data_IF_060390173002
#
_entry.id   IF_060390173002
#
_cell.length_a   1.000
_cell.length_b   1.000
_cell.length_c   1.000
_cell.angle_alpha   90.00
_cell.angle_beta   90.00
_cell.angle_gamma   90.00
#
_symmetry.space_group_name_H-M   'P 1'
#
loop_
_entity.id
_entity.type
_entity.pdbx_description
1 polymer ?
#
# COMPACT_ATOMS: atom_id res chain seq x y z
N UNK A 1 -55.00 -31.59 51.50
CA UNK A 1 -55.44 -31.07 50.45
C UNK A 1 -54.17 -30.69 49.75
N UNK A 2 -53.36 -31.04 49.32
CA UNK A 2 -53.48 -30.93 47.36
C UNK A 2 -53.72 -29.43 47.27
N UNK A 3 -52.00 -29.39 46.65
CA UNK A 3 -51.40 -29.54 45.35
C UNK A 3 -52.21 -28.74 44.03
N UNK A 4 -51.64 -27.80 43.58
CA UNK A 4 -50.94 -26.88 42.61
C UNK A 4 -49.62 -27.09 42.03
N UNK A 5 -48.94 -28.04 41.32
CA UNK A 5 -47.98 -27.63 40.37
C UNK A 5 -48.42 -26.11 39.00
N UNK A 6 -47.66 -25.27 38.90
CA UNK A 6 -47.53 -24.73 37.92
C UNK A 6 -46.11 -24.56 37.36
N UNK A 7 -46.29 -25.60 36.27
CA UNK A 7 -44.74 -25.75 35.36
C UNK A 7 -44.83 -24.60 34.46
N UNK A 8 -44.31 -24.20 34.27
CA UNK A 8 -43.82 -22.66 33.22
C UNK A 8 -42.82 -23.26 32.63
N UNK A 9 -43.08 -23.53 31.14
CA UNK A 9 -42.36 -24.31 29.98
C UNK A 9 -41.49 -22.62 29.82
N UNK A 10 -40.22 -23.83 29.67
CA UNK A 10 -38.77 -22.31 28.76
C UNK A 10 -38.91 -23.01 27.79
N UNK A 11 -39.21 -21.87 26.50
CA UNK A 11 -39.25 -21.85 25.25
C UNK A 11 -37.47 -22.15 24.54
N UNK A 12 -38.12 -23.01 23.78
CA UNK A 12 -36.85 -23.25 23.29
C UNK A 12 -36.07 -22.57 22.06
N UNK A 13 -34.75 -22.78 22.35
CA UNK A 13 -33.54 -21.82 21.04
C UNK A 13 -34.48 -22.11 20.16
N UNK A 14 -34.26 -20.73 19.42
CA UNK A 14 -34.82 -20.89 17.85
C UNK A 14 -33.47 -20.74 17.04
N UNK A 15 -33.08 -21.72 16.18
CA UNK A 15 -32.45 -22.07 14.95
C UNK A 15 -32.31 -21.13 14.06
N UNK A 16 -32.24 -19.80 14.25
CA UNK A 16 -31.97 -18.81 13.13
C UNK A 16 -30.60 -18.02 13.27
N UNK A 17 -30.10 -18.39 14.49
CA UNK A 17 -28.61 -17.19 14.56
C UNK A 17 -27.01 -18.17 13.98
N UNK A 18 -27.65 -19.15 13.13
CA UNK A 18 -26.39 -20.11 12.56
C UNK A 18 -26.33 -19.62 11.35
N UNK A 19 -27.47 -19.19 10.49
CA UNK A 19 -27.33 -18.92 8.64
C UNK A 19 -26.63 -17.90 8.32
N UNK A 20 -26.35 -17.06 9.42
CA UNK A 20 -25.74 -15.82 8.69
C UNK A 20 -23.95 -15.65 8.84
N UNK A 21 -23.32 -16.69 9.09
CA UNK A 21 -22.03 -17.07 9.47
C UNK A 21 -21.33 -18.28 8.41
N UNK A 22 -22.09 -18.48 7.64
CA UNK A 22 -21.59 -19.39 6.40
C UNK A 22 -21.82 -18.48 4.66
N UNK A 23 -21.29 -17.25 4.75
CA UNK A 23 -20.64 -16.42 3.67
C UNK A 23 -19.75 -16.02 3.11
N UNK A 24 -18.82 -16.47 3.68
CA UNK A 24 -17.77 -16.26 3.64
C UNK A 24 -16.44 -17.05 3.26
N UNK A 25 -16.94 -17.93 2.03
CA UNK A 25 -16.17 -18.81 1.76
C UNK A 25 -16.61 -19.25 0.00
N UNK A 26 -15.66 -17.80 -0.56
CA UNK A 26 -16.18 -17.76 -1.84
C UNK A 26 -14.82 -18.50 -2.75
N UNK A 27 -14.70 -19.81 -2.08
CA UNK A 27 -13.82 -21.23 -2.67
C UNK A 27 -13.95 -21.00 -4.66
N UNK A 28 -13.12 -20.18 -4.92
CA UNK A 28 -12.67 -20.22 -6.73
C UNK A 28 -12.07 -21.71 -6.63
N UNK A 29 -13.18 -22.40 -7.32
CA UNK A 29 -12.95 -23.76 -7.81
C UNK A 29 -12.31 -23.62 -9.11
N UNK A 30 -11.07 -23.58 -9.28
CA UNK A 30 -10.43 -23.95 -10.54
C UNK A 30 -9.85 -25.06 -10.40
N UNK A 31 -10.65 -26.38 -11.34
CA UNK A 31 -9.76 -27.95 -11.67
C UNK A 31 -8.79 -27.28 -12.37
N UNK A 32 -7.32 -27.74 -12.14
CA UNK A 32 -6.11 -28.22 -13.22
C UNK A 32 -6.20 -29.91 -13.14
N UNK A 33 -6.45 -30.64 -13.57
CA UNK A 33 -6.77 -32.20 -13.62
C UNK A 33 -5.21 -33.16 -13.93
N UNK A 34 -3.82 -32.07 -14.03
CA UNK A 34 -2.30 -32.37 -14.79
C UNK A 34 -1.83 -33.18 -13.02
N UNK A 35 -1.82 -32.60 -12.15
CA UNK A 35 -0.85 -32.81 -10.96
C UNK A 35 -1.32 -33.49 -9.76
N UNK A 36 -2.53 -33.80 -9.64
CA UNK A 36 -3.36 -34.36 -8.06
C UNK A 36 -2.78 -34.09 -7.00
N UNK A 37 -2.58 -32.98 -6.80
CA UNK A 37 -1.80 -32.09 -5.76
C UNK A 37 -2.96 -31.08 -5.12
N UNK A 38 -3.85 -31.40 -4.46
CA UNK A 38 -4.31 -30.73 -3.21
C UNK A 38 -3.29 -29.91 -2.27
N UNK A 39 -3.11 -28.31 -2.52
CA UNK A 39 -2.64 -27.77 -1.81
C UNK A 39 -3.01 -27.16 -0.88
N UNK A 40 -4.20 -28.17 0.15
CA UNK A 40 -4.78 -27.27 1.20
C UNK A 40 -3.94 -27.12 2.14
N UNK A 41 -2.71 -26.25 1.82
CA UNK A 41 -2.34 -25.39 2.83
C UNK A 41 -2.82 -23.84 2.75
N UNK A 42 -3.50 -23.42 3.91
CA UNK A 42 -3.66 -22.20 3.93
C UNK A 42 -2.87 -20.82 4.03
N UNK A 43 -2.82 -20.76 3.31
CA UNK A 43 -1.84 -19.32 2.63
C UNK A 43 -1.27 -18.53 3.34
N UNK A 44 0.04 -19.23 3.94
CA UNK A 44 0.34 -18.01 5.40
C UNK A 44 0.63 -16.93 4.48
N UNK A 45 0.46 -16.07 6.19
CA UNK A 45 -0.02 -14.80 6.59
C UNK A 45 -1.79 -13.97 5.53
N UNK A 46 -2.19 -14.61 5.72
CA UNK A 46 -3.70 -14.46 5.27
C UNK A 46 -4.16 -13.16 5.69
N UNK A 47 -3.40 -13.06 7.26
CA UNK A 47 -3.77 -11.81 8.18
C UNK A 47 -3.66 -10.41 7.17
N UNK A 48 -2.44 -10.45 6.61
CA UNK A 48 -2.11 -9.03 5.85
C UNK A 48 -3.30 -8.63 4.58
N UNK A 49 -3.52 -10.02 4.15
CA UNK A 49 -4.85 -9.87 3.06
C UNK A 49 -5.93 -9.28 3.85
N UNK A 50 -6.33 -10.24 4.72
CA UNK A 50 -7.58 -9.52 5.79
C UNK A 50 -7.04 -8.14 6.15
N UNK A 51 -6.15 -7.55 6.78
CA UNK A 51 -5.98 -5.83 7.10
C UNK A 51 -6.51 -5.19 5.67
N UNK A 52 -5.78 -5.66 4.75
CA UNK A 52 -5.93 -4.81 3.22
C UNK A 52 -7.22 -5.03 2.87
N UNK A 53 -8.17 -6.23 3.03
CA UNK A 53 -9.56 -6.18 2.91
C UNK A 53 -10.61 -4.58 3.90
N UNK A 54 -9.98 -4.47 5.11
CA UNK A 54 -10.18 -4.06 6.02
C UNK A 54 -10.98 -5.16 7.13
N UNK A 55 -10.51 -6.41 6.82
CA UNK A 55 -11.06 -7.90 7.52
C UNK A 55 -10.93 -8.46 8.43
N UNK A 56 -9.39 -7.80 8.70
CA UNK A 56 -8.90 -8.43 9.62
C UNK A 56 -8.13 -6.89 10.26
N UNK A 57 -7.62 -7.43 11.52
CA UNK A 57 -6.35 -6.64 12.46
C UNK A 57 -4.95 -6.40 11.83
N UNK A 58 -4.66 -5.06 11.76
CA UNK A 58 -2.95 -4.81 11.35
C UNK A 58 -2.22 -4.07 12.60
N UNK A 59 -1.34 -3.55 12.20
CA UNK A 59 -0.10 -2.91 13.05
C UNK A 59 -1.14 -2.66 14.25
N UNK A 60 -0.12 -2.85 15.55
CA UNK A 60 -0.58 -3.11 17.05
C UNK A 60 -2.28 -3.00 17.11
N UNK A 61 -2.67 -4.26 16.61
CA UNK A 61 -4.32 -4.43 16.55
C UNK A 61 -5.49 -3.87 16.04
N UNK A 62 -4.90 -2.85 15.40
CA UNK A 62 -5.63 -1.77 14.82
C UNK A 62 -6.26 -1.80 13.37
N UNK A 63 -7.51 -2.31 12.97
CA UNK A 63 -7.88 -2.24 11.41
C UNK A 63 -7.77 -0.82 10.75
N UNK A 64 -7.91 -1.54 8.90
CA UNK A 64 -7.16 -0.55 7.89
C UNK A 64 -8.15 0.96 8.31
N UNK A 65 -9.32 1.36 8.61
CA UNK A 65 -9.74 2.34 8.43
C UNK A 65 -9.26 3.04 9.87
N UNK A 66 -8.77 2.83 10.81
CA UNK A 66 -8.59 3.68 11.87
C UNK A 66 -6.90 4.09 11.31
N UNK A 67 -6.25 3.33 10.83
CA UNK A 67 -4.70 3.27 10.00
C UNK A 67 -5.09 4.68 8.73
N UNK A 68 -5.82 4.59 8.27
CA UNK A 68 -6.07 5.62 7.68
C UNK A 68 -6.57 6.49 7.99
N UNK A 69 -7.24 6.91 9.21
CA UNK A 69 -7.39 8.14 9.72
C UNK A 69 -6.51 8.98 10.64
N UNK A 70 -5.27 8.43 10.36
CA UNK A 70 -3.92 8.73 10.99
C UNK A 70 -4.04 10.21 10.80
N UNK A 71 -3.78 11.23 11.54
CA UNK A 71 -3.20 12.56 11.65
C UNK A 71 -1.88 12.65 11.26
N UNK A 72 -1.64 14.06 10.61
CA UNK A 72 -0.07 13.84 10.00
C UNK A 72 1.17 14.12 11.18
N UNK A 73 0.30 13.96 12.28
CA UNK A 73 1.42 14.01 13.33
C UNK A 73 1.95 12.71 13.38
N UNK A 74 0.92 11.62 13.72
CA UNK A 74 0.62 10.24 14.40
C UNK A 74 1.65 10.06 12.91
N UNK A 75 1.50 9.80 11.90
CA UNK A 75 1.91 9.62 10.57
C UNK A 75 3.78 9.59 10.36
N UNK A 76 3.60 10.87 10.87
CA UNK A 76 5.35 11.27 11.43
C UNK A 76 6.11 10.42 12.18
N UNK A 77 5.20 10.55 13.20
CA UNK A 77 5.73 9.69 14.32
C UNK A 77 5.71 8.19 14.69
N UNK A 78 5.20 7.58 14.39
CA UNK A 78 4.79 6.22 14.03
C UNK A 78 5.19 5.40 12.37
N UNK A 79 5.97 4.58 12.83
CA UNK A 79 7.03 3.79 11.25
C UNK A 79 5.86 2.50 11.15
N UNK A 80 5.39 1.73 11.92
CA UNK A 80 4.45 0.42 11.77
C UNK A 80 3.51 0.59 10.67
N UNK A 81 2.65 1.64 10.63
CA UNK A 81 2.05 1.66 9.58
C UNK A 81 2.08 1.40 8.62
N UNK A 82 3.72 2.39 7.93
CA UNK A 82 3.65 2.22 6.45
C UNK A 82 3.75 0.74 5.63
N UNK A 83 4.65 0.18 6.95
CA UNK A 83 5.00 -1.31 6.69
C UNK A 83 3.48 -2.20 6.12
N UNK A 84 2.97 -1.72 6.97
CA UNK A 84 1.33 -2.79 6.89
C UNK A 84 0.42 -2.19 5.81
N UNK A 85 0.63 -0.68 5.25
CA UNK A 85 0.18 -0.23 3.95
C UNK A 85 0.99 -0.55 2.78
N UNK A 86 2.01 -0.98 2.78
CA UNK A 86 3.26 -1.10 1.78
C UNK A 86 3.78 -1.85 2.19
N UNK A 87 3.60 -3.56 2.28
CA UNK A 87 4.31 -4.35 2.49
C UNK A 87 5.14 -4.87 1.52
N UNK A 88 6.40 -5.44 1.85
CA UNK A 88 7.28 -5.52 0.45
C UNK A 88 7.89 -7.29 0.89
N UNK A 89 8.03 -7.76 -0.13
CA UNK A 89 8.98 -8.90 -0.06
C UNK A 89 10.03 -9.23 0.55
N UNK A 90 10.62 -8.15 0.99
CA UNK A 90 11.73 -8.80 2.18
C UNK A 90 11.88 -7.85 3.37
N UNK A 91 12.08 -8.40 4.12
CA UNK A 91 12.12 -8.69 5.70
C UNK A 91 12.53 -7.04 5.93
N UNK A 92 11.90 -6.33 7.07
CA UNK A 92 12.27 -5.14 7.87
C UNK A 92 13.20 -5.87 8.58
N UNK A 93 14.35 -4.45 8.79
CA UNK A 93 15.77 -4.45 9.43
C UNK A 93 14.99 -4.33 11.18
N UNK A 94 14.18 -3.67 11.69
CA UNK A 94 13.95 -3.44 12.52
C UNK A 94 12.89 -3.64 13.51
N UNK A 95 11.44 -3.97 12.52
CA UNK A 95 10.30 -4.45 13.11
C UNK A 95 9.45 -5.98 12.15
N UNK A 96 9.43 -6.93 13.20
CA UNK A 96 8.56 -7.79 12.28
C UNK A 96 7.30 -7.70 12.01
N UNK A 97 7.34 -7.72 10.12
CA UNK A 97 5.99 -7.23 9.82
C UNK A 97 5.73 -8.65 8.43
N UNK A 98 4.54 -8.51 8.19
CA UNK A 98 4.40 -9.58 7.02
C UNK A 98 5.13 -9.26 5.84
N UNK A 99 5.43 -10.12 5.00
CA UNK A 99 5.94 -10.22 3.87
C UNK A 99 4.74 -10.17 2.57
N UNK A 100 5.13 -9.34 2.04
CA UNK A 100 4.26 -9.85 0.53
C UNK A 100 4.90 -10.77 -0.33
N UNK A 101 4.81 -11.81 0.05
CA UNK A 101 4.93 -13.34 -0.67
C UNK A 101 4.72 -13.65 -2.24
N UNK A 102 5.24 -14.01 -2.50
CA UNK A 102 4.93 -14.56 -4.26
C UNK A 102 3.74 -14.91 -4.48
N UNK A 103 3.29 -15.75 -3.22
CA UNK A 103 1.98 -16.63 -3.07
C UNK A 103 1.22 -15.58 -3.10
N UNK A 104 1.11 -14.30 -1.91
CA UNK A 104 0.31 -13.15 -1.55
C UNK A 104 0.07 -12.12 -2.64
N UNK A 105 1.45 -11.88 -3.44
CA UNK A 105 1.15 -11.08 -4.63
C UNK A 105 0.28 -11.29 -5.50
N UNK A 106 0.09 -12.78 -6.14
CA UNK A 106 -1.00 -13.09 -7.27
C UNK A 106 -1.92 -13.11 -6.89
N UNK A 107 -2.43 -13.12 -5.47
CA UNK A 107 -4.03 -13.12 -4.86
C UNK A 107 -4.02 -11.74 -4.21
N UNK A 108 -2.87 -10.98 -4.11
CA UNK A 108 -3.00 -9.53 -4.02
C UNK A 108 -3.43 -8.60 -5.66
N UNK A 109 -2.73 -9.27 -6.34
CA UNK A 109 -2.83 -8.64 -8.02
C UNK A 109 -4.67 -8.92 -8.48
N UNK A 110 -4.82 -9.97 -8.48
CA UNK A 110 -6.48 -10.32 -8.60
C UNK A 110 -7.13 -9.54 -7.49
N UNK A 111 -7.41 -9.02 -6.55
CA UNK A 111 -8.23 -8.85 -5.90
C UNK A 111 -8.46 -7.25 -5.45
N UNK A 112 -9.58 -6.91 -6.86
CA UNK A 112 -9.79 -6.00 -6.72
C UNK A 112 -10.18 -4.58 -5.49
N UNK A 113 -10.72 -5.18 -3.84
CA UNK A 113 -10.87 -4.39 -2.79
C UNK A 113 -9.56 -4.52 -1.83
N UNK A 114 -8.80 -5.13 -2.26
CA UNK A 114 -6.95 -4.80 -1.66
C UNK A 114 -6.40 -3.81 -2.52
N UNK A 115 -6.15 -3.92 -3.90
CA UNK A 115 -6.02 -3.41 -4.78
C UNK A 115 -6.65 -1.37 -4.77
N UNK A 116 -7.46 -1.57 -4.32
CA UNK A 116 -8.43 -0.27 -3.84
C UNK A 116 -8.40 0.48 -2.80
N UNK A 117 -7.76 -0.53 -1.58
CA UNK A 117 -7.02 0.25 -0.35
C UNK A 117 -5.65 0.28 -0.32
N UNK A 118 -4.78 -0.38 -1.33
CA UNK A 118 -3.23 0.14 -1.64
C UNK A 118 -3.70 1.35 -2.52
N UNK A 119 -4.72 1.95 -3.47
CA UNK A 119 -4.33 3.10 -3.82
C UNK A 119 -4.98 3.83 -3.18
N UNK A 120 -5.99 4.21 -1.97
CA UNK A 120 -6.29 4.93 -0.96
C UNK A 120 -5.14 5.15 0.20
N UNK A 121 -4.43 4.06 0.28
CA UNK A 121 -2.80 4.20 0.92
C UNK A 121 -2.37 5.29 0.47
N UNK A 122 -1.88 5.14 -0.78
CA UNK A 122 -1.06 6.20 -1.37
C UNK A 122 -1.77 7.60 -1.73
N UNK A 123 -2.65 7.41 -1.66
CA UNK A 123 -3.16 9.05 -1.70
C UNK A 123 -3.03 9.45 -0.03
N UNK A 124 -3.83 9.30 1.02
CA UNK A 124 -3.01 9.18 2.40
C UNK A 124 -1.75 9.61 2.36
N UNK A 125 -0.56 9.25 1.81
CA UNK A 125 0.72 8.75 2.24
C UNK A 125 1.00 9.98 1.18
N UNK A 126 0.42 10.31 0.04
CA UNK A 126 0.98 11.51 -0.92
C UNK A 126 0.71 12.83 -0.59
N UNK A 127 -0.63 12.53 0.27
CA UNK A 127 -1.57 14.27 1.14
C UNK A 127 0.28 14.58 2.16
N UNK A 128 0.19 13.49 3.48
CA UNK A 128 1.26 13.37 4.07
C UNK A 128 2.56 14.24 3.75
N UNK A 129 3.08 13.57 2.35
CA UNK A 129 4.09 13.91 1.63
C UNK A 129 3.62 15.68 0.76
N UNK A 130 2.62 15.75 1.06
CA UNK A 130 2.60 17.30 0.36
C UNK A 130 2.18 17.37 -1.22
N UNK A 131 1.82 15.83 -1.60
CA UNK A 131 1.94 15.58 -2.56
C UNK A 131 0.21 15.29 -3.06
N UNK A 132 -0.38 15.11 -4.34
CA UNK A 132 -1.38 14.43 -5.01
C UNK A 132 -1.21 13.78 -6.02
N UNK A 133 -2.15 12.55 -6.46
CA UNK A 133 -2.58 12.13 -7.67
C UNK A 133 -3.68 12.04 -7.97
N UNK A 134 -3.77 11.85 -9.59
CA UNK A 134 -4.37 12.24 -10.42
C UNK A 134 -4.43 11.34 -11.23
N UNK A 135 -5.59 10.70 -11.76
CA UNK A 135 -6.06 9.85 -13.05
C UNK A 135 -6.60 10.56 -13.97
N UNK A 136 -5.91 10.53 -15.05
CA UNK A 136 -6.30 10.88 -16.53
C UNK A 136 -6.66 9.63 -17.09
N UNK A 137 -7.20 9.76 -18.55
CA UNK A 137 -7.79 8.58 -18.90
C UNK A 137 -6.53 7.63 -19.71
N UNK A 138 -6.28 6.71 -19.71
CA UNK A 138 -5.11 5.63 -18.77
C UNK A 138 -3.73 6.19 -18.64
N UNK A 139 -3.63 7.13 -18.02
CA UNK A 139 -2.21 7.81 -17.14
C UNK A 139 -2.40 7.86 -15.88
N UNK A 140 -1.24 7.76 -14.54
CA UNK A 140 -1.79 7.98 -14.04
C UNK A 140 -0.23 9.47 -13.65
N UNK A 141 -0.53 10.62 -12.98
CA UNK A 141 0.24 11.78 -12.49
C UNK A 141 0.03 11.89 -11.02
N UNK A 142 1.70 12.04 -10.05
CA UNK A 142 1.78 12.53 -9.19
C UNK A 142 2.17 14.30 -9.40
N UNK A 143 1.14 15.58 -8.83
CA UNK A 143 1.59 16.33 -8.33
C UNK A 143 1.67 17.24 -7.23
N UNK A 144 2.60 18.21 -6.94
CA UNK A 144 3.02 18.66 -6.04
C UNK A 144 1.11 19.36 -5.66
N UNK A 145 0.82 19.39 -4.05
CA UNK A 145 -0.59 19.75 -3.51
C UNK A 145 0.11 20.83 -2.38
N UNK A 146 -0.34 20.45 -1.35
CA UNK A 146 0.55 21.86 0.14
C UNK A 146 1.89 21.23 0.14
N UNK A 147 2.89 20.99 -1.05
CA UNK A 147 4.27 20.76 -0.86
C UNK A 147 5.06 21.39 0.17
N UNK A 148 4.65 22.75 0.35
CA UNK A 148 5.79 24.40 0.94
C UNK A 148 5.07 23.50 2.36
N UNK A 149 3.93 23.39 2.83
CA UNK A 149 3.65 23.27 4.26
C UNK A 149 4.52 21.98 4.47
N UNK A 150 4.86 20.84 3.55
CA UNK A 150 5.11 19.65 3.78
C UNK A 150 6.64 19.66 4.03
N UNK A 151 7.10 20.73 3.06
CA UNK A 151 8.89 20.96 2.93
C UNK A 151 9.41 20.60 4.29
N UNK A 152 9.28 21.10 5.45
CA UNK A 152 10.09 21.12 6.25
C UNK A 152 10.05 19.70 7.21
N UNK A 153 8.99 19.64 7.24
CA UNK A 153 9.08 17.68 7.78
C UNK A 153 9.46 16.59 7.04
N UNK A 154 9.27 16.63 5.52
CA UNK A 154 9.07 15.23 4.54
C UNK A 154 10.45 15.15 4.10
N UNK A 155 10.76 16.48 3.68
CA UNK A 155 11.83 17.02 2.64
C UNK A 155 13.08 17.81 2.89
N UNK A 156 13.17 18.25 4.13
CA UNK A 156 14.49 18.74 4.53
C UNK A 156 15.68 17.62 5.31
N UNK A 157 16.87 17.17 5.28
CA UNK A 157 17.89 16.78 5.85
C UNK A 157 17.57 16.94 6.72
N UNK A 158 17.47 15.67 8.14
CA UNK A 158 17.18 15.42 9.89
C UNK A 158 18.17 15.02 10.35
N UNK A 159 18.85 14.18 9.53
CA UNK A 159 20.18 13.08 10.49
C UNK A 159 20.87 13.04 8.98
N UNK A 160 22.05 12.11 9.91
CA UNK A 160 23.19 11.95 8.66
C UNK A 160 22.66 11.31 7.35
N UNK A 161 21.65 10.28 7.60
CA UNK A 161 21.41 9.63 6.50
C UNK A 161 20.21 10.32 5.53
N UNK A 162 19.69 11.54 6.03
CA UNK A 162 18.66 12.36 5.32
C UNK A 162 17.22 12.22 5.75
N UNK A 163 16.24 12.30 5.32
CA UNK A 163 14.80 12.31 6.06
C UNK A 163 14.40 10.65 5.84
N UNK A 164 14.00 10.24 6.85
CA UNK A 164 13.38 8.63 7.00
C UNK A 164 12.15 8.53 6.37
N UNK A 165 11.53 9.61 5.81
CA UNK A 165 10.91 9.34 5.17
C UNK A 165 11.24 8.98 3.30
N UNK A 166 12.41 9.60 3.35
CA UNK A 166 12.46 9.33 1.84
C UNK A 166 13.22 7.41 1.76
N UNK A 167 12.98 6.64 2.66
CA UNK A 167 13.12 5.19 2.81
C UNK A 167 11.40 4.63 2.60
N UNK A 168 11.05 5.60 3.30
CA UNK A 168 9.16 5.36 3.35
C UNK A 168 8.83 5.09 1.83
N UNK A 169 9.30 6.19 0.76
CA UNK A 169 8.92 6.15 -0.53
C UNK A 169 9.92 5.21 -1.24
N UNK A 170 10.74 4.95 -0.96
CA UNK A 170 11.73 3.72 -1.44
C UNK A 170 10.29 2.13 -1.28
N UNK A 171 10.29 2.03 0.19
CA UNK A 171 8.89 1.03 0.25
C UNK A 171 7.67 1.32 -0.58
N UNK A 172 7.14 2.39 -0.63
CA UNK A 172 6.02 2.67 -1.54
C UNK A 172 6.09 2.33 -2.79
N UNK A 173 6.93 2.52 -3.38
CA UNK A 173 7.55 2.74 -4.62
C UNK A 173 7.56 0.58 -5.22
N UNK A 174 8.41 0.07 -4.42
CA UNK A 174 9.02 -1.33 -4.30
C UNK A 174 7.27 -1.61 -4.38
N UNK A 175 6.72 -1.62 -2.91
CA UNK A 175 5.43 -2.54 -2.79
C UNK A 175 4.53 -2.08 -4.08
N UNK A 176 4.01 -1.09 -4.80
CA UNK A 176 2.96 -0.81 -5.43
C UNK A 176 3.63 -1.48 -6.95
N UNK A 177 5.10 -1.79 -7.30
CA UNK A 177 5.36 -2.51 -8.29
C UNK A 177 5.12 -4.04 -7.69
N UNK A 178 5.03 -4.26 -6.36
CA UNK A 178 4.50 -5.92 -6.25
C UNK A 178 3.09 -6.09 -6.08
N UNK A 179 2.49 -5.26 -6.16
CA UNK A 179 1.04 -4.91 -6.34
C UNK A 179 0.69 -5.07 -7.49
N UNK A 180 1.08 -4.94 -8.66
CA UNK A 180 0.99 -4.78 -10.18
C UNK A 180 0.11 -3.26 -10.16
N UNK A 181 1.16 -2.17 -9.69
CA UNK A 181 0.40 -0.97 -9.83
C UNK A 181 1.41 -0.04 -10.13
N UNK A 182 2.62 -0.18 -10.94
CA UNK A 182 3.54 -0.37 -11.88
C UNK A 182 3.58 1.44 -12.48
N UNK A 183 2.17 1.76 -12.82
CA UNK A 183 1.80 3.36 -13.48
C UNK A 183 1.69 3.95 -12.60
N UNK A 184 1.26 3.99 -11.05
CA UNK A 184 1.16 4.72 -10.42
C UNK A 184 2.52 4.75 -9.37
N UNK A 185 3.43 3.39 -9.27
CA UNK A 185 4.96 3.80 -9.27
C UNK A 185 5.46 4.58 -10.24
N UNK A 186 5.59 4.05 -11.66
CA UNK A 186 6.17 5.53 -12.23
C UNK A 186 5.98 6.58 -12.22
N UNK A 187 4.39 6.98 -12.31
CA UNK A 187 3.83 8.16 -11.87
C UNK A 187 4.42 9.17 -10.63
N UNK A 188 4.77 8.29 -9.40
CA UNK A 188 5.24 8.43 -8.33
C UNK A 188 6.55 9.15 -8.64
N UNK A 189 7.50 8.04 -9.07
CA UNK A 189 8.67 8.24 -9.65
C UNK A 189 9.48 9.39 -10.35
N UNK A 190 8.67 9.89 -11.43
CA UNK A 190 8.51 11.04 -12.37
C UNK A 190 8.45 12.54 -11.48
N UNK A 191 7.54 12.66 -10.87
CA UNK A 191 7.18 13.56 -9.78
C UNK A 191 8.50 13.72 -8.92
N UNK A 192 8.95 12.69 -8.52
CA UNK A 192 10.03 13.19 -7.76
C UNK A 192 11.52 13.49 -8.07
N UNK A 193 11.36 12.73 -9.82
CA UNK A 193 12.65 13.14 -10.29
C UNK A 193 12.72 14.97 -10.87
N UNK A 194 10.95 14.84 -11.24
CA UNK A 194 10.48 16.47 -11.21
C UNK A 194 11.01 17.30 -10.01
N UNK A 195 11.01 17.13 -8.60
CA UNK A 195 11.27 17.56 -7.96
C UNK A 195 12.90 17.67 -7.52
N UNK A 196 13.68 16.66 -8.02
CA UNK A 196 15.13 17.23 -7.87
C UNK A 196 15.46 17.96 -9.11
N UNK A 197 15.03 17.73 -10.45
CA UNK A 197 15.52 18.66 -11.42
C UNK A 197 14.67 19.99 -11.08
N UNK A 198 14.40 20.18 -10.33
CA UNK A 198 13.43 21.51 -10.14
C UNK A 198 13.97 22.43 -8.91
N UNK A 199 15.46 21.28 -7.66
CA UNK A 199 15.94 21.83 -6.92
C UNK A 199 14.65 21.92 -5.57
N UNK A 200 14.04 21.27 -5.61
CA UNK A 200 12.87 21.43 -5.20
C UNK A 200 13.11 20.80 -3.41
N UNK A 201 14.02 19.32 -3.58
CA UNK A 201 14.25 19.01 -2.44
C UNK A 201 15.60 18.88 -2.44
N UNK A 202 16.32 18.87 -1.40
CA UNK A 202 17.96 19.34 -1.24
C UNK A 202 18.77 18.11 -2.12
N UNK A 203 19.96 18.90 -2.37
CA UNK A 203 20.96 18.04 -3.21
C UNK A 203 21.66 17.10 -2.88
N UNK A 204 21.40 16.62 -1.05
CA UNK A 204 21.44 15.56 -0.92
C UNK A 204 21.28 14.09 -0.74
N UNK A 205 19.91 14.44 -1.74
CA UNK A 205 18.93 13.22 -2.51
C UNK A 205 19.41 12.57 -3.26
N UNK A 206 20.82 13.30 -3.66
CA UNK A 206 21.15 12.81 -4.54
C UNK A 206 21.61 11.05 -5.29
N UNK A 207 21.80 10.16 -4.18
CA UNK A 207 21.93 8.73 -3.89
C UNK A 207 21.00 7.82 -3.55
N UNK A 208 19.72 8.73 -2.88
CA UNK A 208 18.21 8.57 -2.76
C UNK A 208 17.90 8.73 -4.28
N UNK A 209 18.03 9.45 -4.97
CA UNK A 209 17.42 8.85 -6.42
C UNK A 209 17.60 7.71 -7.02
N UNK A 210 18.58 7.60 -6.68
CA UNK A 210 19.16 5.98 -7.61
C UNK A 210 18.10 5.14 -6.68
N UNK A 211 18.17 5.08 -5.68
CA UNK A 211 17.07 3.85 -4.57
C UNK A 211 15.86 3.98 -5.38
N UNK A 212 15.40 5.71 -5.23
CA UNK A 212 13.68 5.43 -6.04
C UNK A 212 13.94 5.07 -7.29
N UNK A 213 14.52 5.40 -7.79
CA UNK A 213 14.52 4.81 -9.38
C UNK A 213 14.03 3.22 -9.70
N UNK A 214 15.42 2.60 -8.62
CA UNK A 214 15.45 0.99 -9.13
C UNK A 214 14.06 0.63 -8.33
N UNK A 215 14.10 1.00 -6.99
CA UNK A 215 12.78 0.70 -6.41
C UNK A 215 11.29 1.00 -7.08
N UNK A 216 11.59 1.82 -8.18
CA UNK A 216 10.21 2.33 -9.13
C UNK A 216 9.89 1.28 -10.15
N UNK A 217 10.90 0.46 -10.27
CA UNK A 217 11.40 -0.70 -11.62
C UNK A 217 11.84 0.08 -12.61
N UNK A 218 12.96 1.27 -12.72
CA UNK A 218 12.88 2.07 -13.53
C UNK A 218 14.68 2.08 -13.80
N UNK A 219 15.28 1.24 -13.84
CA UNK A 219 16.68 0.95 -13.60
C UNK A 219 17.43 1.70 -14.66
N UNK A 220 16.73 1.29 -15.87
CA UNK A 220 17.33 1.80 -17.15
C UNK A 220 17.15 3.59 -17.44
N UNK A 221 16.68 3.45 -16.32
CA UNK A 221 16.29 5.61 -16.85
C UNK A 221 17.53 6.16 -16.06
N UNK A 222 18.20 7.40 -16.90
CA UNK A 222 19.44 8.19 -16.23
C UNK A 222 18.70 9.05 -15.41
N UNK A 223 19.04 9.22 -14.18
CA UNK A 223 19.21 10.35 -13.13
C UNK A 223 19.31 11.68 -13.70
N UNK A 224 18.60 12.41 -14.44
CA UNK A 224 18.91 13.88 -14.95
C UNK A 224 19.23 14.93 -13.71
N UNK A 225 20.20 15.43 -13.71
CA UNK A 225 21.32 16.70 -13.28
C UNK A 225 20.71 17.49 -12.57
N UNK A 226 20.82 17.55 -11.30
CA UNK A 226 20.16 18.59 -10.07
C UNK A 226 19.76 19.66 -10.44
N UNK A 227 18.95 20.47 -10.43
CA UNK A 227 18.37 21.96 -10.89
C UNK A 227 18.84 22.33 -12.21
N UNK A 228 18.49 21.08 -12.80
CA UNK A 228 19.09 21.29 -14.62
C UNK A 228 17.67 22.63 -14.89
N UNK A 229 18.32 23.41 -15.67
CA UNK A 229 17.11 24.68 -16.11
C UNK A 229 16.29 23.60 -16.87
N UNK A 230 15.03 23.60 -16.66
CA UNK A 230 14.10 22.88 -17.35
C UNK A 230 14.41 23.52 -19.31
N UNK A 231 14.90 22.28 -19.64
CA UNK A 231 14.94 22.09 -21.16
C UNK A 231 13.13 21.70 -21.64
N UNK A 232 12.60 21.87 -22.04
CA UNK A 232 11.29 21.87 -22.37
C UNK A 232 10.94 20.55 -23.20
N UNK A 233 10.14 19.88 -22.54
CA UNK A 233 10.23 18.04 -23.84
C UNK A 233 10.48 16.99 -22.73
N UNK A 234 9.27 16.58 -21.85
CA UNK A 234 9.37 15.12 -21.49
C UNK A 234 7.55 14.87 -21.77
N UNK A 235 7.51 15.39 -23.44
CA UNK A 235 6.53 14.15 -23.68
C UNK A 235 6.44 13.01 -23.40
N UNK A 236 5.72 12.00 -22.64
CA UNK A 236 5.40 10.93 -22.73
C UNK A 236 5.14 10.07 -23.84
N UNK A 237 6.17 9.44 -24.31
CA UNK A 237 5.66 8.65 -25.61
C UNK A 237 4.13 7.97 -25.72
N UNK A 238 3.39 8.42 -26.54
CA UNK A 238 2.05 7.80 -27.01
C UNK A 238 2.36 6.60 -27.10
N UNK A 239 1.70 5.95 -25.97
CA UNK A 239 1.64 4.31 -26.42
C UNK A 239 0.75 4.46 -28.16
N UNK A 240 1.63 3.73 -29.21
CA UNK A 240 1.55 3.24 -30.15
C UNK A 240 0.46 1.93 -30.12
N UNK A 241 -0.80 2.75 -30.70
CA UNK A 241 -1.70 1.10 -31.04
C UNK A 241 -0.77 0.23 -31.87
N UNK A 242 -0.71 -1.15 -31.38
CA UNK A 242 -0.62 -2.49 -32.61
C UNK A 242 -1.78 -3.11 -31.89
#
# INVERSE_FOLDING_TARGET
>A
GSSDRLKFALPERSHQSEILAMSLATSVTRLDTSTGVAIDDPLPDTVLLAFLRGEGAGPKGRVLDEVHAFDMVRMEKEHDFIQWLFPTDEPSQFVEVPLLTETLQLVARDDKVILSSVRRSLDIFLAFLGLRIVSAPGEWLVKKANFQQRKKVCWTVTCAEGNHNWRRISRVLKSLNLFGLEAEARALFLCLERLWTTGSIPRFAEKTMVFWRDAAGMGDRSIPKYNAKATTACCLPKSGRL
#
